data_IF_303055888721
#
_entry.id   IF_303055888721
#
_cell.length_a   1.000
_cell.length_b   1.000
_cell.length_c   1.000
_cell.angle_alpha   90.00
_cell.angle_beta   90.00
_cell.angle_gamma   90.00
#
_symmetry.space_group_name_H-M   'P 1'
#
loop_
_entity.id
_entity.type
_entity.pdbx_description
1 polymer ?
#
# COMPACT_ATOMS: atom_id res chain seq x y z
N UNK A 1 6.74 53.44 16.53
CA UNK A 1 5.92 53.76 16.10
C UNK A 1 5.64 52.57 14.63
N UNK A 2 4.64 51.97 15.53
CA UNK A 2 3.73 51.01 14.25
C UNK A 2 2.58 51.21 13.76
N UNK A 3 1.95 52.54 14.61
CA UNK A 3 0.32 52.95 14.36
C UNK A 3 0.25 53.24 12.67
N UNK A 4 0.73 53.19 12.31
CA UNK A 4 0.28 53.94 10.76
C UNK A 4 0.39 53.15 9.87
N UNK A 5 1.11 51.98 9.67
CA UNK A 5 1.15 51.12 8.48
C UNK A 5 -0.29 50.88 8.34
N UNK A 6 -1.22 50.63 8.82
CA UNK A 6 -2.28 49.46 8.61
C UNK A 6 -3.70 50.09 8.10
N UNK A 7 -3.14 51.81 7.56
CA UNK A 7 -4.25 52.78 7.09
C UNK A 7 -4.43 52.90 5.86
N UNK A 8 -3.44 52.88 5.32
CA UNK A 8 -3.13 53.37 4.12
C UNK A 8 -3.21 52.26 2.67
N UNK A 9 -2.72 50.93 2.59
CA UNK A 9 -2.83 50.06 1.95
C UNK A 9 -2.76 48.76 2.37
N UNK A 10 -3.83 47.87 1.67
CA UNK A 10 -3.65 46.56 2.61
C UNK A 10 -3.12 45.51 1.67
N UNK A 11 -2.29 45.06 2.09
CA UNK A 11 -1.50 43.77 1.08
C UNK A 11 -2.59 42.53 1.27
N UNK A 12 -2.76 41.78 -0.06
CA UNK A 12 -3.78 40.90 -0.06
C UNK A 12 -2.58 39.82 -0.32
N UNK A 13 -2.07 38.85 0.30
CA UNK A 13 -1.10 38.16 0.27
C UNK A 13 -1.44 36.73 1.47
N UNK A 14 -0.70 35.88 0.80
CA UNK A 14 -1.16 34.73 2.15
C UNK A 14 0.61 34.13 2.02
N UNK A 15 1.02 34.55 3.34
CA UNK A 15 2.27 33.60 4.04
C UNK A 15 1.90 32.65 4.74
N UNK A 16 2.38 31.82 4.05
CA UNK A 16 2.53 30.09 4.31
C UNK A 16 3.45 30.15 5.69
N UNK A 17 2.16 29.70 6.61
CA UNK A 17 2.38 29.34 8.17
C UNK A 17 2.34 27.74 8.51
N UNK A 18 1.73 27.07 7.02
CA UNK A 18 1.88 25.46 7.30
C UNK A 18 1.83 25.26 5.56
N UNK A 19 2.51 24.16 5.70
CA UNK A 19 2.65 23.53 4.39
C UNK A 19 1.72 22.21 3.94
N UNK A 20 0.81 21.56 5.01
CA UNK A 20 -0.04 21.04 4.76
C UNK A 20 -1.24 21.85 4.01
N UNK A 21 -1.02 23.14 3.99
CA UNK A 21 -2.52 24.40 3.32
C UNK A 21 -2.96 23.87 1.78
N UNK A 22 -4.08 23.54 1.55
CA UNK A 22 -4.39 23.20 0.00
C UNK A 22 -4.77 24.71 -0.38
N UNK A 23 -5.98 25.00 0.40
CA UNK A 23 -6.18 26.86 0.15
C UNK A 23 -6.55 27.08 1.38
N UNK A 24 -6.26 28.90 1.19
CA UNK A 24 -6.34 29.47 2.22
C UNK A 24 -7.39 31.19 2.18
N UNK A 25 -8.59 31.15 2.28
CA UNK A 25 -9.18 32.33 2.29
C UNK A 25 -8.84 33.83 3.21
N UNK A 26 -8.54 34.36 2.41
CA UNK A 26 -7.78 35.59 3.17
C UNK A 26 -8.89 36.61 3.62
N UNK A 27 -9.17 36.83 5.26
CA UNK A 27 -9.59 37.23 5.95
C UNK A 27 -10.45 38.74 6.03
N UNK A 28 -9.61 39.34 5.20
CA UNK A 28 -9.81 40.88 5.77
C UNK A 28 -10.70 41.57 4.06
N UNK A 29 -12.27 41.30 4.42
CA UNK A 29 -13.20 41.32 3.45
C UNK A 29 -12.95 42.70 2.56
N UNK A 30 -11.84 44.00 3.31
CA UNK A 30 -12.34 45.16 2.70
C UNK A 30 -11.38 45.35 1.76
N UNK A 31 -10.89 45.30 0.60
CA UNK A 31 -9.85 45.54 -0.56
C UNK A 31 -9.60 47.95 -0.48
N UNK A 32 -9.02 47.58 -0.01
CA UNK A 32 -8.92 49.58 0.19
C UNK A 32 -8.38 49.99 -1.35
N UNK A 33 -8.27 51.31 -1.58
CA UNK A 33 -7.94 51.81 -2.66
C UNK A 33 -6.32 51.84 -2.43
N UNK A 34 -5.21 51.50 -3.58
CA UNK A 34 -3.76 51.24 -3.48
C UNK A 34 -3.56 50.31 -2.62
N UNK A 35 -4.27 49.11 -2.31
CA UNK A 35 -3.80 48.01 -2.12
C UNK A 35 -2.60 46.94 -3.34
N UNK A 36 -2.38 46.02 -2.74
CA UNK A 36 -1.39 45.07 -3.70
C UNK A 36 -2.17 43.56 -3.62
N UNK A 37 -1.87 42.57 -4.96
CA UNK A 37 -2.08 41.71 -4.45
C UNK A 37 -0.72 40.85 -4.65
N UNK A 38 -0.34 39.93 -3.75
CA UNK A 38 1.11 39.16 -3.85
C UNK A 38 0.92 37.99 -3.74
N UNK A 39 1.47 37.59 -4.96
CA UNK A 39 0.67 36.01 -5.47
C UNK A 39 2.65 35.50 -5.54
N UNK A 40 2.74 34.66 -4.42
CA UNK A 40 3.87 34.00 -4.14
C UNK A 40 4.44 32.86 -5.28
N UNK A 41 5.63 32.45 -5.57
CA UNK A 41 5.49 31.20 -6.09
C UNK A 41 5.30 29.86 -5.47
N UNK A 42 4.17 29.26 -6.34
CA UNK A 42 3.19 28.20 -6.26
C UNK A 42 1.94 28.06 -5.41
N UNK A 43 1.43 29.20 -6.05
CA UNK A 43 0.06 30.24 -5.45
C UNK A 43 -0.62 30.18 -6.88
N UNK A 44 -2.18 30.32 -6.18
CA UNK A 44 -2.69 31.12 -7.48
C UNK A 44 -3.59 31.68 -6.22
N UNK A 45 -3.92 33.28 -6.92
CA UNK A 45 -5.16 34.17 -6.36
C UNK A 45 -6.50 33.37 -7.18
N UNK A 46 -7.78 34.20 -6.80
CA UNK A 46 -9.06 33.60 -7.20
C UNK A 46 -9.64 34.88 -6.28
N UNK A 47 -10.30 35.54 -7.30
CA UNK A 47 -10.99 36.69 -6.80
C UNK A 47 -12.69 35.75 -6.84
N UNK A 48 -13.35 36.18 -5.82
CA UNK A 48 -14.56 35.94 -5.66
C UNK A 48 -15.15 36.96 -5.58
N UNK A 49 -17.11 37.08 -6.13
CA UNK A 49 -17.45 38.21 -5.94
C UNK A 49 -18.87 37.87 -5.82
N UNK A 50 -19.62 38.17 -5.16
CA UNK A 50 -21.01 37.53 -4.13
C UNK A 50 -20.80 35.96 -4.55
N UNK A 51 -20.47 34.96 -4.16
CA UNK A 51 -19.73 33.54 -4.64
C UNK A 51 -19.47 32.95 -5.77
N UNK A 52 -19.27 33.77 -6.87
CA UNK A 52 -18.78 33.48 -8.16
C UNK A 52 -17.06 34.10 -8.25
N UNK A 53 -16.67 32.95 -9.15
CA UNK A 53 -15.44 32.94 -9.36
C UNK A 53 -15.16 34.36 -10.54
N UNK A 54 -14.53 35.26 -10.66
CA UNK A 54 -14.65 36.83 -11.24
C UNK A 54 -13.67 36.25 -11.69
N UNK A 55 -12.29 35.77 -11.76
CA UNK A 55 -10.98 36.00 -12.00
C UNK A 55 -9.78 35.23 -11.43
N UNK A 56 -8.91 34.53 -11.97
CA UNK A 56 -8.13 33.73 -11.34
C UNK A 56 -6.36 33.97 -12.12
N UNK A 57 -6.03 34.43 -11.40
CA UNK A 57 -4.33 34.68 -11.50
C UNK A 57 -3.66 33.95 -10.84
N UNK A 58 -2.31 33.32 -11.91
CA UNK A 58 -1.71 32.47 -11.82
C UNK A 58 -0.42 32.64 -12.13
N UNK A 59 -0.07 34.18 -12.42
CA UNK A 59 1.32 34.61 -12.31
C UNK A 59 1.50 34.86 -11.78
N UNK A 60 3.01 34.72 -10.68
CA UNK A 60 3.95 34.94 -9.31
C UNK A 60 4.25 36.48 -9.80
N UNK A 61 3.84 37.30 -8.70
CA UNK A 61 4.08 38.97 -8.48
C UNK A 61 3.53 39.27 -7.69
N UNK A 62 4.04 40.96 -7.73
CA UNK A 62 3.13 41.68 -7.08
C UNK A 62 1.92 42.67 -8.15
N UNK A 63 1.01 42.90 -7.54
CA UNK A 63 -0.03 43.69 -8.46
C UNK A 63 -0.52 44.54 -8.33
N UNK A 64 -1.04 45.68 -8.96
CA UNK A 64 -1.49 46.76 -8.14
C UNK A 64 -3.40 46.65 -8.51
N UNK A 65 -4.00 46.15 -7.01
CA UNK A 65 -5.22 46.25 -7.49
C UNK A 65 -6.58 47.26 -8.38
N UNK A 66 -5.68 48.14 -8.06
CA UNK A 66 -6.66 49.40 -8.60
C UNK A 66 -6.43 49.11 -10.81
N UNK A 67 -4.89 49.15 -11.03
CA UNK A 67 -4.31 49.52 -11.89
C UNK A 67 -4.51 48.22 -12.93
N UNK A 68 -4.65 46.89 -12.46
CA UNK A 68 -4.28 45.81 -13.23
C UNK A 68 -5.29 44.47 -12.44
N UNK A 69 -5.61 44.91 -11.53
CA UNK A 69 -6.56 43.29 -11.34
C UNK A 69 -8.00 43.97 -11.42
N UNK A 70 -8.42 45.33 -11.44
CA UNK A 70 -10.18 45.90 -11.54
C UNK A 70 -9.92 45.64 -13.46
N UNK A 71 -9.43 46.12 -13.53
CA UNK A 71 -9.40 46.47 -15.25
C UNK A 71 -9.37 45.10 -15.64
N UNK A 72 -8.96 44.30 -15.36
CA UNK A 72 -8.94 42.82 -16.20
C UNK A 72 -9.73 41.84 -15.46
N UNK A 73 -10.35 42.10 -14.49
CA UNK A 73 -12.26 41.53 -13.74
C UNK A 73 -12.88 42.19 -14.81
N UNK A 74 -12.87 43.81 -14.65
CA UNK A 74 -13.94 44.33 -15.73
C UNK A 74 -14.31 44.04 -16.92
N UNK A 75 -13.29 44.00 -17.58
CA UNK A 75 -13.58 42.85 -18.96
C UNK A 75 -14.09 41.61 -19.03
N UNK A 76 -13.52 40.72 -18.09
CA UNK A 76 -14.31 39.54 -18.32
C UNK A 76 -16.08 39.43 -18.21
N UNK A 77 -16.48 40.15 -17.04
CA UNK A 77 -17.51 40.17 -15.99
C UNK A 77 -18.41 41.39 -16.83
N UNK A 78 -18.01 42.21 -17.18
CA UNK A 78 -18.80 43.99 -17.42
C UNK A 78 -18.89 44.85 -16.48
N UNK A 79 -17.96 44.11 -15.49
CA UNK A 79 -18.14 44.86 -14.27
C UNK A 79 -18.15 46.83 -14.09
N UNK A 80 -18.93 47.05 -14.01
CA UNK A 80 -18.44 48.33 -13.34
C UNK A 80 -18.19 48.95 -12.36
N UNK A 81 -16.75 48.64 -11.99
CA UNK A 81 -16.01 48.78 -10.37
C UNK A 81 -16.36 50.00 -10.47
N UNK A 82 -16.81 50.83 -9.25
CA UNK A 82 -16.82 52.20 -8.82
C UNK A 82 -16.26 51.62 -7.73
N UNK A 83 -15.21 52.47 -6.96
CA UNK A 83 -14.72 52.46 -5.79
C UNK A 83 -15.65 53.64 -4.68
N UNK A 84 -16.80 52.92 -4.71
CA UNK A 84 -17.61 53.49 -3.61
C UNK A 84 -17.24 52.20 -2.12
N UNK A 85 -16.92 52.86 -1.25
CA UNK A 85 -16.67 52.21 0.14
C UNK A 85 -17.63 51.58 0.40
N UNK A 86 -17.19 49.86 0.11
CA UNK A 86 -18.15 48.60 0.70
C UNK A 86 -17.93 47.35 -0.59
N UNK A 87 -17.09 47.45 -1.66
CA UNK A 87 -17.07 46.05 -1.71
C UNK A 87 -16.41 45.35 -1.52
N UNK A 88 -16.99 43.95 -1.08
CA UNK A 88 -16.94 42.79 -0.29
C UNK A 88 -15.97 41.65 -1.63
N UNK A 89 -14.97 42.04 -1.96
CA UNK A 89 -14.23 40.78 -2.65
C UNK A 89 -13.96 39.50 -1.51
N UNK A 90 -13.64 38.52 -1.77
CA UNK A 90 -13.10 37.78 -1.65
C UNK A 90 -11.95 37.06 -2.21
N UNK A 91 -11.24 36.89 -1.14
CA UNK A 91 -9.42 36.25 -1.98
C UNK A 91 -9.46 34.84 -1.63
N UNK A 92 -9.62 34.06 -2.52
CA UNK A 92 -8.57 32.33 -2.33
C UNK A 92 -7.76 32.10 -2.69
N UNK A 93 -6.48 32.08 -1.65
CA UNK A 93 -5.04 31.54 -2.39
C UNK A 93 -5.35 30.26 -2.44
N UNK A 94 -5.06 29.41 -3.78
CA UNK A 94 -4.54 27.75 -3.75
C UNK A 94 -3.23 27.64 -3.83
N UNK A 95 -2.67 26.68 -3.07
CA UNK A 95 -1.53 25.63 -3.34
C UNK A 95 -1.06 25.05 -4.16
N UNK A 96 -1.11 25.12 -5.84
CA UNK A 96 -0.10 24.98 -6.89
C UNK A 96 0.51 23.50 -6.86
N UNK A 97 1.57 23.45 -5.48
CA UNK A 97 2.58 22.38 -5.46
C UNK A 97 1.97 21.06 -4.97
N UNK A 98 2.56 19.50 -5.34
CA UNK A 98 2.09 18.77 -5.28
C UNK A 98 2.23 18.02 -3.65
N UNK A 99 1.03 17.62 -3.09
CA UNK A 99 1.22 16.89 -1.48
C UNK A 99 1.28 15.68 -2.16
N UNK A 100 2.60 15.19 -0.77
CA UNK A 100 2.69 13.49 -0.98
C UNK A 100 2.14 13.12 0.66
N UNK A 101 1.48 12.10 0.82
CA UNK A 101 0.59 11.65 2.06
C UNK A 101 1.01 10.60 2.25
N UNK A 102 1.00 10.15 3.58
CA UNK A 102 1.39 8.67 4.26
C UNK A 102 0.00 8.09 4.33
N UNK A 103 -0.14 6.95 3.40
CA UNK A 103 -1.21 6.17 4.27
C UNK A 103 -1.12 4.98 4.70
N UNK A 104 -1.45 4.43 5.46
CA UNK A 104 -2.07 3.15 5.89
C UNK A 104 -3.25 2.34 6.25
N UNK A 105 -3.62 1.19 6.64
CA UNK A 105 -4.80 0.42 6.90
C UNK A 105 -5.17 0.55 8.21
N UNK A 106 -6.06 0.83 8.68
CA UNK A 106 -6.58 0.91 10.19
C UNK A 106 -6.36 -0.33 10.27
N UNK A 107 -7.32 -1.55 10.08
CA UNK A 107 -7.62 -2.60 10.21
C UNK A 107 -7.16 -3.16 9.52
N UNK A 108 -6.72 -4.84 9.18
CA UNK A 108 -6.60 -5.95 8.22
C UNK A 108 -7.89 -6.39 7.58
N UNK A 109 -7.54 -6.17 6.55
CA UNK A 109 -8.70 -6.26 5.33
C UNK A 109 -8.13 -7.61 4.93
N UNK A 110 -9.79 -8.09 5.36
CA UNK A 110 -9.73 -9.99 4.99
C UNK A 110 -10.07 -9.87 3.48
N UNK A 111 -9.05 -10.21 3.24
CA UNK A 111 -8.64 -11.05 1.10
C UNK A 111 -9.32 -12.19 0.86
N UNK A 112 -10.30 -13.00 -0.22
CA UNK A 112 -11.05 -13.57 -0.29
C UNK A 112 -9.43 -15.28 -0.27
N UNK A 113 -9.47 -15.78 0.10
CA UNK A 113 -8.26 -16.72 -0.43
C UNK A 113 -8.93 -17.92 0.28
N UNK A 114 -8.98 -18.79 -1.39
CA UNK A 114 -10.00 -20.36 -1.64
C UNK A 114 -9.17 -21.27 -0.29
N UNK A 115 -8.54 -21.42 0.10
CA UNK A 115 -7.67 -22.10 1.68
C UNK A 115 -8.26 -21.62 2.82
N UNK A 116 -8.47 -20.33 3.05
CA UNK A 116 -8.86 -19.83 4.18
C UNK A 116 -10.45 -19.04 4.50
N UNK A 117 -11.53 -20.15 4.86
CA UNK A 117 -12.23 -19.77 5.57
C UNK A 117 -12.32 -18.17 6.03
N UNK A 118 -12.72 -17.25 5.34
CA UNK A 118 -13.01 -15.92 6.20
C UNK A 118 -11.64 -15.00 5.29
N UNK A 119 -11.28 -15.78 5.02
CA UNK A 119 -10.22 -14.69 4.03
C UNK A 119 -8.76 -14.23 5.03
N UNK A 120 -7.38 -13.97 4.29
CA UNK A 120 -6.36 -13.35 4.78
C UNK A 120 -6.24 -12.39 5.25
N UNK A 121 -6.55 -12.07 6.21
CA UNK A 121 -5.73 -10.34 6.55
C UNK A 121 -4.42 -10.17 6.33
N UNK A 122 -4.73 -8.99 5.42
CA UNK A 122 -3.64 -8.30 5.08
C UNK A 122 -3.58 -6.43 5.58
N UNK A 123 -2.48 -5.97 6.42
CA UNK A 123 -2.71 -4.66 6.16
C UNK A 123 -1.40 -4.21 5.22
N UNK A 124 -1.89 -2.88 4.41
CA UNK A 124 -0.55 -2.16 3.61
C UNK A 124 -0.89 -0.75 3.74
N UNK A 125 0.38 -0.16 3.26
CA UNK A 125 0.47 0.98 3.38
C UNK A 125 1.77 1.60 2.28
N UNK A 126 1.55 3.28 2.27
CA UNK A 126 2.23 3.29 1.02
C UNK A 126 2.22 4.96 1.48
N UNK A 127 2.61 5.65 0.27
CA UNK A 127 2.03 7.34 -0.44
C UNK A 127 1.30 7.24 -1.23
N UNK A 128 0.44 8.50 -1.72
CA UNK A 128 -0.09 8.74 -2.59
C UNK A 128 0.24 10.63 -2.50
N UNK A 129 0.46 10.86 -3.90
CA UNK A 129 0.55 12.60 -4.28
C UNK A 129 -1.17 12.97 -5.09
N UNK A 130 -1.37 13.98 -4.58
CA UNK A 130 -2.73 14.53 -5.00
C UNK A 130 -2.14 16.20 -5.06
N UNK A 131 -2.75 17.05 -5.99
CA UNK A 131 -2.59 18.29 -6.50
C UNK A 131 -3.92 18.92 -6.94
N UNK A 132 -4.14 20.52 -6.71
CA UNK A 132 -5.74 21.03 -6.97
C UNK A 132 -5.46 20.90 -8.73
N UNK A 133 -6.63 20.57 -9.01
CA UNK A 133 -6.47 20.36 -10.72
C UNK A 133 -7.53 21.37 -11.25
N UNK A 134 -8.63 21.53 -10.82
CA UNK A 134 -9.86 22.38 -11.34
C UNK A 134 -10.34 23.53 -10.02
N UNK A 135 -10.22 24.57 -10.20
CA UNK A 135 -10.78 25.66 -8.91
C UNK A 135 -11.74 26.05 -8.87
N UNK A 136 -12.55 25.75 -9.76
CA UNK A 136 -13.90 25.53 -9.60
C UNK A 136 -14.48 25.07 -8.63
N UNK A 137 -14.19 23.87 -9.29
CA UNK A 137 -14.97 22.33 -8.51
C UNK A 137 -14.37 22.64 -7.35
N UNK A 138 -13.20 22.87 -7.25
CA UNK A 138 -12.57 23.02 -5.29
C UNK A 138 -13.34 23.49 -4.39
N UNK A 139 -14.04 24.98 -5.63
CA UNK A 139 -14.82 25.97 -4.69
C UNK A 139 -15.93 25.87 -4.10
N UNK A 140 -16.69 25.03 -5.87
CA UNK A 140 -17.80 24.71 -5.85
C UNK A 140 -18.12 23.51 -4.59
N UNK A 141 -17.51 22.66 -4.54
CA UNK A 141 -17.76 21.28 -3.78
C UNK A 141 -16.82 21.52 -2.04
N UNK A 142 -15.98 22.08 -2.15
CA UNK A 142 -15.17 21.86 -0.48
C UNK A 142 -14.68 23.24 -0.37
N UNK A 143 -15.12 24.49 -0.78
CA UNK A 143 -14.26 25.65 -0.32
C UNK A 143 -15.22 26.32 0.49
N UNK A 144 -16.51 26.72 -0.20
CA UNK A 144 -17.79 26.87 0.23
C UNK A 144 -17.69 27.54 1.29
N UNK A 145 -18.19 27.66 2.36
CA UNK A 145 -17.93 28.61 3.79
C UNK A 145 -16.74 28.36 4.39
N UNK A 146 -15.63 27.07 4.13
CA UNK A 146 -14.38 26.73 4.86
C UNK A 146 -13.76 28.27 4.81
N UNK A 147 -12.85 28.21 5.60
CA UNK A 147 -12.00 29.52 5.49
C UNK A 147 -10.16 28.80 5.18
N UNK A 148 -10.07 27.60 5.52
CA UNK A 148 -9.20 26.84 5.13
C UNK A 148 -9.29 25.03 4.73
N UNK A 149 -8.52 24.55 3.84
CA UNK A 149 -8.70 22.92 3.48
C UNK A 149 -7.22 22.35 3.62
N UNK A 150 -7.49 21.43 4.07
CA UNK A 150 -5.88 20.67 5.17
C UNK A 150 -5.70 20.01 3.90
N UNK A 151 -4.60 19.15 3.99
CA UNK A 151 -3.62 17.83 3.49
C UNK A 151 -4.38 16.98 4.09
N UNK A 152 -4.62 16.84 5.63
CA UNK A 152 -5.60 15.86 6.53
C UNK A 152 -7.13 15.64 5.89
N UNK A 153 -7.75 16.31 5.14
CA UNK A 153 -8.94 16.62 4.72
C UNK A 153 -9.49 16.04 3.76
N UNK A 154 -8.27 15.71 2.71
CA UNK A 154 -8.16 14.89 1.94
C UNK A 154 -7.72 13.44 1.79
N UNK A 155 -6.60 13.33 2.54
CA UNK A 155 -6.08 11.95 3.60
C UNK A 155 -7.56 11.19 4.35
N UNK A 156 -8.23 11.94 5.10
CA UNK A 156 -9.44 11.36 5.73
C UNK A 156 -10.14 10.94 4.84
N UNK A 157 -10.91 11.56 3.57
CA UNK A 157 -11.46 11.41 2.68
C UNK A 157 -10.52 9.93 2.15
N UNK A 158 -9.88 9.56 1.66
CA UNK A 158 -9.18 8.97 0.38
C UNK A 158 -8.67 7.71 1.30
N UNK A 159 -8.61 7.76 3.08
CA UNK A 159 -8.53 6.32 3.76
C UNK A 159 -10.05 5.84 3.87
N UNK A 160 -10.82 6.83 3.74
CA UNK A 160 -12.11 6.20 3.53
C UNK A 160 -13.06 5.03 2.91
N UNK A 161 -11.96 5.31 1.81
CA UNK A 161 -12.29 4.34 0.81
C UNK A 161 -10.92 3.23 0.03
N UNK A 162 -9.95 3.51 0.50
CA UNK A 162 -8.44 2.61 0.63
C UNK A 162 -9.18 1.50 1.24
N UNK A 163 -9.79 0.59 1.98
CA UNK A 163 -10.22 -0.47 1.86
C UNK A 163 -10.95 -1.49 0.75
N UNK A 164 -11.66 -0.68 0.41
CA UNK A 164 -12.55 -0.95 -0.42
C UNK A 164 -11.81 -1.18 -2.22
N UNK A 165 -11.05 -0.24 -1.96
CA UNK A 165 -10.15 0.00 -3.57
C UNK A 165 -9.09 -1.41 -3.48
N UNK A 166 -8.02 -1.19 -2.30
CA UNK A 166 -6.94 -2.54 -2.01
C UNK A 166 -7.77 -3.82 -2.50
N UNK A 167 -8.96 -4.04 -1.59
CA UNK A 167 -9.65 -5.45 -1.80
C UNK A 167 -9.89 -5.42 -3.35
N UNK A 168 -10.45 -4.73 -3.99
CA UNK A 168 -11.51 -4.50 -5.37
C UNK A 168 -9.85 -4.90 -6.12
N UNK A 169 -8.55 -4.56 -5.91
CA UNK A 169 -7.61 -4.81 -7.27
C UNK A 169 -6.38 -5.99 -6.79
N UNK A 170 -6.47 -5.94 -4.85
CA UNK A 170 -5.85 -7.51 -4.94
C UNK A 170 -6.71 -8.86 -5.55
N UNK A 171 -7.75 -8.41 -5.42
CA UNK A 171 -8.91 -9.46 -5.71
C UNK A 171 -8.65 -9.32 -7.48
N UNK A 172 -8.10 -8.58 -8.18
CA UNK A 172 -8.59 -8.41 -9.92
C UNK A 172 -7.06 -8.93 -10.10
N UNK A 173 -5.48 -8.43 -9.16
CA UNK A 173 -4.18 -8.25 -9.64
C UNK A 173 -3.60 -8.94 -9.28
N UNK A 174 -4.12 -9.24 -7.60
CA UNK A 174 -3.19 -10.44 -6.77
C UNK A 174 -3.16 -11.92 -7.18
N UNK A 175 -2.10 -11.53 -8.25
CA UNK A 175 -1.84 -13.42 -8.53
C UNK A 175 -1.77 -14.45 -7.45
N UNK A 176 -0.86 -13.87 -6.57
CA UNK A 176 -0.37 -14.80 -5.41
C UNK A 176 -0.52 -13.67 -4.28
N UNK A 177 -1.59 -14.67 -3.80
CA UNK A 177 -1.61 -13.75 -2.72
C UNK A 177 -0.82 -13.84 -0.71
N UNK A 178 0.19 -14.97 -1.14
CA UNK A 178 1.84 -14.90 -0.29
C UNK A 178 2.31 -13.87 -0.43
N UNK A 179 2.27 -13.24 -2.38
CA UNK A 179 3.38 -13.00 -2.57
C UNK A 179 2.58 -11.44 -3.37
N UNK A 180 2.08 -10.55 -2.64
CA UNK A 180 1.18 -9.31 -2.55
C UNK A 180 1.78 -8.26 -3.05
N UNK A 181 3.70 -8.55 -2.93
CA UNK A 181 4.54 -6.73 -3.11
C UNK A 181 4.93 -7.36 -4.52
N UNK A 182 4.79 -8.06 -5.00
CA UNK A 182 5.31 -8.62 -6.85
C UNK A 182 4.56 -7.80 -7.70
N UNK A 183 2.83 -7.96 -7.68
CA UNK A 183 2.25 -7.62 -7.79
C UNK A 183 1.69 -5.80 -7.73
N UNK A 184 2.03 -5.40 -6.74
CA UNK A 184 2.81 -3.95 -6.10
C UNK A 184 2.04 -2.68 -6.93
N UNK A 185 2.68 -2.93 -7.67
CA UNK A 185 2.53 -1.49 -8.83
C UNK A 185 1.31 -1.58 -9.88
N UNK A 186 0.73 -2.99 -10.03
CA UNK A 186 -0.48 -2.63 -11.22
C UNK A 186 -1.34 -2.68 -10.10
N UNK A 187 -1.47 -3.34 -8.47
CA UNK A 187 -2.61 -2.54 -8.01
C UNK A 187 -2.42 -1.52 -7.57
N UNK A 188 -1.51 -0.75 -7.24
CA UNK A 188 -1.14 0.95 -7.07
C UNK A 188 -1.52 1.49 -8.55
N UNK A 189 -1.32 1.15 -9.41
CA UNK A 189 -1.76 2.24 -10.57
C UNK A 189 -3.38 1.87 -11.21
N UNK A 190 -3.91 0.86 -10.60
CA UNK A 190 -5.47 1.06 -11.11
C UNK A 190 -6.24 1.49 -9.17
N UNK A 191 -5.96 1.13 -8.06
CA UNK A 191 -5.91 1.79 -7.58
C UNK A 191 -6.02 3.72 -7.60
N UNK A 192 -4.71 3.89 -8.09
CA UNK A 192 -4.31 5.27 -8.44
C UNK A 192 -5.56 5.85 -9.40
N UNK A 193 -5.97 4.92 -10.39
CA UNK A 193 -7.55 5.25 -11.20
C UNK A 193 -8.36 5.65 -11.10
N UNK A 194 -8.81 5.00 -9.87
CA UNK A 194 -10.47 5.03 -9.23
C UNK A 194 -10.03 6.32 -8.31
N UNK A 195 -8.75 6.20 -7.34
CA UNK A 195 -8.68 7.75 -6.43
C UNK A 195 -9.41 9.15 -7.51
N UNK A 196 -8.54 9.14 -8.94
CA UNK A 196 -8.21 10.22 -9.81
C UNK A 196 -9.54 10.23 -9.87
N UNK A 197 -10.55 9.59 -10.46
CA UNK A 197 -11.80 9.72 -10.92
C UNK A 197 -12.80 10.17 -9.36
N UNK A 198 -12.47 9.77 -8.62
CA UNK A 198 -12.84 10.26 -7.36
C UNK A 198 -12.98 11.53 -6.83
N UNK A 199 -11.30 12.16 -7.08
CA UNK A 199 -10.61 13.63 -6.59
C UNK A 199 -11.25 14.51 -7.46
N UNK A 200 -11.53 13.91 -8.91
CA UNK A 200 -11.64 14.85 -10.22
C UNK A 200 -13.03 15.90 -9.94
N UNK A 201 -14.19 14.74 -9.02
CA UNK A 201 -15.16 15.28 -8.72
C UNK A 201 -15.14 16.61 -7.69
N UNK A 202 -14.14 16.83 -6.65
CA UNK A 202 -13.82 17.69 -6.29
C UNK A 202 -12.67 18.75 -6.38
N UNK A 203 -12.09 18.81 -7.44
CA UNK A 203 -10.73 19.78 -7.74
C UNK A 203 -9.51 19.49 -7.69
N UNK A 204 -9.59 18.15 -7.52
CA UNK A 204 -8.09 17.21 -7.14
C UNK A 204 -7.98 16.46 -7.94
N UNK A 205 -6.39 16.41 -8.29
CA UNK A 205 -6.11 14.97 -9.14
C UNK A 205 -5.39 14.34 -8.18
N UNK A 206 -5.11 12.86 -8.36
CA UNK A 206 -4.21 11.89 -8.08
C UNK A 206 -2.99 11.68 -8.87
N UNK A 207 -2.33 12.74 -8.56
CA UNK A 207 -0.77 12.31 -9.85
C UNK A 207 0.47 10.85 -9.48
N UNK A 208 0.35 10.33 -8.03
CA UNK A 208 0.76 9.24 -7.72
C UNK A 208 -0.06 8.65 -6.90
N UNK A 209 0.19 7.20 -6.54
CA UNK A 209 -0.03 5.99 -5.77
C UNK A 209 0.64 5.13 -5.68
N UNK A 210 1.61 4.51 -4.24
CA UNK A 210 2.20 3.55 -4.14
C UNK A 210 2.32 2.65 -2.99
N UNK A 211 2.35 1.03 -3.05
CA UNK A 211 1.89 0.81 -1.75
C UNK A 211 3.58 0.25 -1.60
N UNK A 212 3.39 0.75 -0.32
CA UNK A 212 5.48 0.42 0.35
C UNK A 212 5.59 -0.81 0.44
N UNK A 213 4.51 -1.26 1.21
CA UNK A 213 4.46 -2.84 1.82
C UNK A 213 3.15 -3.42 2.17
N UNK A 214 3.20 -4.29 1.58
CA UNK A 214 2.24 -5.38 2.67
C UNK A 214 2.08 -6.41 3.53
N UNK A 215 1.68 -6.36 4.58
CA UNK A 215 1.57 -6.86 6.03
C UNK A 215 0.79 -8.18 6.63
N UNK A 216 1.46 -9.09 6.50
CA UNK A 216 0.54 -9.94 6.87
C UNK A 216 0.62 -10.59 8.53
N UNK A 217 -0.14 -10.91 9.49
CA UNK A 217 0.03 -11.17 10.79
C UNK A 217 1.56 -12.60 10.61
N UNK A 218 1.65 -12.53 11.99
CA UNK A 218 2.78 -13.48 12.47
C UNK A 218 3.00 -14.70 11.66
N UNK A 219 2.02 -15.76 12.07
CA UNK A 219 1.59 -16.65 11.46
C UNK A 219 1.40 -17.12 10.58
N UNK A 220 1.03 -16.00 9.84
CA UNK A 220 1.21 -16.06 8.14
C UNK A 220 2.62 -15.84 7.79
N UNK A 221 3.10 -14.90 8.31
CA UNK A 221 4.66 -14.56 8.13
C UNK A 221 5.39 -15.09 8.08
N UNK A 222 5.47 -15.82 9.04
CA UNK A 222 6.29 -17.49 9.45
C UNK A 222 6.15 -18.72 8.82
N UNK A 223 4.49 -18.91 8.41
CA UNK A 223 4.42 -19.83 6.89
C UNK A 223 5.20 -19.77 5.82
N UNK A 224 5.25 -18.08 5.75
CA UNK A 224 5.71 -17.91 4.24
C UNK A 224 7.25 -18.01 4.14
N UNK A 225 7.95 -17.30 5.51
CA UNK A 225 9.42 -17.55 5.33
C UNK A 225 9.62 -19.33 5.63
N UNK A 226 8.95 -20.05 5.87
CA UNK A 226 9.26 -21.22 6.24
C UNK A 226 9.23 -21.83 4.96
N UNK A 227 7.96 -21.84 4.11
CA UNK A 227 8.00 -21.95 3.33
C UNK A 227 9.40 -22.00 1.69
N UNK A 228 9.14 -20.52 1.98
CA UNK A 228 10.65 -19.92 0.73
C UNK A 228 11.93 -20.51 1.35
N UNK A 229 12.20 -20.43 2.58
CA UNK A 229 13.25 -21.67 2.94
C UNK A 229 13.06 -23.19 2.91
N UNK A 230 12.21 -23.74 2.69
CA UNK A 230 11.90 -25.10 1.70
C UNK A 230 12.33 -24.92 0.24
N UNK A 231 11.63 -24.06 -0.33
CA UNK A 231 11.84 -24.01 -1.96
C UNK A 231 13.38 -23.48 -2.11
N UNK A 232 14.38 -22.58 -1.26
CA UNK A 232 15.78 -22.21 -1.66
C UNK A 232 16.55 -23.72 -1.01
N UNK A 233 15.93 -24.35 -0.23
CA UNK A 233 16.44 -25.64 -0.27
C UNK A 233 16.97 -26.62 -1.54
N UNK A 234 16.03 -27.30 -2.14
CA UNK A 234 15.60 -27.73 -3.31
C UNK A 234 16.13 -29.23 -2.87
N UNK A 235 15.90 -29.13 -2.00
CA UNK A 235 16.54 -31.08 -1.67
C UNK A 235 16.39 -31.07 -0.57
N UNK A 236 15.29 -31.35 0.30
CA UNK A 236 14.16 -31.96 1.85
C UNK A 236 15.70 -32.69 2.26
N UNK A 237 16.32 -33.70 2.13
CA UNK A 237 17.77 -34.35 2.67
C UNK A 237 18.74 -33.35 3.06
N UNK A 238 19.17 -32.72 2.04
CA UNK A 238 20.27 -31.04 2.60
C UNK A 238 19.13 -30.41 3.28
N UNK A 239 18.67 -29.86 3.60
CA UNK A 239 17.99 -29.03 5.16
C UNK A 239 17.76 -30.04 5.79
N UNK A 240 17.50 -31.36 6.33
CA UNK A 240 17.62 -32.28 7.20
C UNK A 240 19.03 -31.58 8.05
N UNK A 241 19.99 -32.19 7.02
CA UNK A 241 21.87 -32.05 7.37
C UNK A 241 21.36 -31.09 7.96
N UNK A 242 21.27 -29.51 7.19
CA UNK A 242 21.95 -28.21 7.59
C UNK A 242 21.34 -27.69 9.12
N UNK A 243 19.97 -28.47 9.13
CA UNK A 243 19.00 -27.98 10.34
C UNK A 243 20.18 -29.11 11.44
N UNK A 244 20.14 -30.21 11.68
CA UNK A 244 21.05 -30.60 12.51
C UNK A 244 22.21 -30.95 12.84
N UNK A 245 23.29 -29.86 11.70
CA UNK A 245 24.50 -29.22 12.11
C UNK A 245 24.04 -27.79 12.85
N UNK A 246 23.21 -27.22 12.59
CA UNK A 246 22.65 -25.95 13.22
C UNK A 246 22.52 -26.40 14.96
N UNK A 247 21.27 -27.09 14.74
CA UNK A 247 21.08 -27.76 16.11
C UNK A 247 22.34 -28.39 17.07
N UNK A 248 23.39 -28.52 16.34
CA UNK A 248 24.27 -28.95 17.29
C UNK A 248 25.14 -28.13 17.70
N UNK A 249 25.46 -27.15 16.80
CA UNK A 249 26.27 -25.58 17.09
C UNK A 249 25.82 -24.60 18.15
N UNK A 250 24.36 -24.50 18.01
CA UNK A 250 23.61 -24.00 18.50
C UNK A 250 23.21 -24.16 19.90
N UNK A 251 24.61 -24.10 20.97
CA UNK A 251 24.61 -24.41 22.05
C UNK A 251 23.33 -24.04 23.27
N UNK A 252 22.95 -24.17 23.13
CA UNK A 252 21.59 -23.82 24.23
C UNK A 252 20.61 -24.55 25.07
N UNK A 253 21.37 -24.90 26.13
CA UNK A 253 21.59 -25.79 27.12
C UNK A 253 20.06 -25.17 27.72
N UNK A 254 18.42 -25.64 27.66
CA UNK A 254 17.69 -25.69 28.45
C UNK A 254 16.76 -26.65 27.72
N UNK A 255 16.42 -27.81 28.27
CA UNK A 255 15.71 -28.87 27.78
C UNK A 255 15.68 -29.97 27.73
N UNK A 256 15.94 -31.23 28.61
CA UNK A 256 16.31 -32.31 27.98
C UNK A 256 14.99 -33.11 27.71
N UNK A 257 15.36 -33.86 26.38
CA UNK A 257 13.71 -34.70 26.04
C UNK A 257 13.52 -35.01 24.55
N UNK A 258 13.76 -33.58 23.82
CA UNK A 258 13.78 -34.16 22.51
C UNK A 258 15.04 -34.34 21.58
N UNK A 259 15.86 -33.79 22.25
CA UNK A 259 17.21 -33.87 21.41
C UNK A 259 17.71 -35.29 21.56
N UNK A 260 17.32 -36.22 22.47
CA UNK A 260 17.88 -37.70 22.50
C UNK A 260 16.87 -38.70 21.50
N UNK A 261 15.61 -38.04 21.33
CA UNK A 261 14.63 -38.66 20.65
C UNK A 261 15.12 -38.45 18.83
N UNK A 262 15.46 -37.19 18.66
CA UNK A 262 16.20 -37.16 17.43
C UNK A 262 17.75 -37.42 16.92
N UNK A 263 18.02 -37.97 18.16
CA UNK A 263 19.51 -38.88 17.77
C UNK A 263 18.89 -39.81 18.05
N UNK A 264 18.40 -40.50 18.68
CA UNK A 264 17.84 -41.82 18.16
C UNK A 264 17.18 -42.53 17.11
N UNK A 265 17.06 -41.61 16.43
CA UNK A 265 16.14 -41.18 14.97
C UNK A 265 17.28 -41.10 13.88
N UNK A 266 18.34 -40.49 14.14
CA UNK A 266 19.49 -39.90 13.28
C UNK A 266 19.96 -41.56 13.37
N UNK A 267 20.46 -41.69 14.59
CA UNK A 267 21.05 -43.18 14.19
C UNK A 267 20.21 -44.30 13.40
N UNK A 268 18.84 -44.44 13.89
CA UNK A 268 18.26 -45.19 13.26
C UNK A 268 18.68 -45.44 11.68
N UNK A 269 18.34 -44.18 10.97
CA UNK A 269 18.60 -43.87 9.67
C UNK A 269 19.90 -44.04 8.97
N UNK A 270 20.84 -43.46 9.62
CA UNK A 270 22.37 -43.89 9.15
C UNK A 270 22.78 -45.61 9.38
N UNK A 271 22.06 -45.84 10.38
CA UNK A 271 22.23 -47.72 10.44
C UNK A 271 21.57 -48.35 9.26
N UNK A 272 20.44 -47.33 9.04
CA UNK A 272 19.80 -48.39 7.81
C UNK A 272 20.53 -47.74 6.56
N UNK A 273 20.52 -46.67 6.06
CA UNK A 273 21.87 -46.05 4.99
C UNK A 273 23.19 -47.12 5.05
N UNK A 274 23.87 -47.76 5.71
CA UNK A 274 25.05 -48.19 5.59
C UNK A 274 24.30 -50.03 5.87
N UNK A 275 22.79 -50.62 5.99
CA UNK A 275 22.85 -51.51 6.00
C UNK A 275 22.42 -51.18 4.63
N UNK A 276 21.50 -50.72 3.47
CA UNK A 276 21.65 -50.70 2.22
C UNK A 276 22.67 -50.57 1.97
N UNK A 277 24.23 -50.18 2.20
CA UNK A 277 24.90 -49.82 1.40
C UNK A 277 25.99 -51.19 1.74
N UNK A 278 25.76 -51.88 2.55
CA UNK A 278 25.83 -53.21 2.86
C UNK A 278 25.72 -54.07 1.92
N UNK A 279 24.38 -54.23 1.82
CA UNK A 279 23.20 -54.74 1.29
C UNK A 279 23.67 -54.88 -0.44
N UNK A 280 23.83 -53.72 -1.05
CA UNK A 280 24.30 -53.00 -2.48
C UNK A 280 25.64 -53.24 -2.68
N UNK A 281 26.94 -53.63 -2.03
CA UNK A 281 28.10 -54.30 -2.11
C UNK A 281 28.94 -55.41 -2.05
N UNK A 282 27.62 -56.14 -1.85
CA UNK A 282 27.89 -58.09 -2.08
C UNK A 282 27.28 -58.25 -3.00
N UNK A 283 27.33 -57.78 -4.03
CA UNK A 283 27.06 -58.79 -4.91
C UNK A 283 28.37 -59.62 -5.84
N UNK A 284 28.97 -60.26 -5.04
CA UNK A 284 30.31 -61.74 -6.05
C UNK A 284 29.70 -62.89 -4.71
N UNK A 285 28.86 -63.52 -4.03
CA UNK A 285 29.15 -64.98 -3.99
C UNK A 285 28.03 -66.31 -4.99
N UNK A 286 28.36 -67.02 -5.84
CA UNK A 286 27.58 -68.37 -6.77
C UNK A 286 27.61 -68.88 -5.06
N UNK A 287 26.46 -69.09 -5.00
CA UNK A 287 25.76 -70.56 -4.78
C UNK A 287 24.52 -70.69 -4.93
N UNK A 288 24.03 -71.87 -5.80
CA UNK A 288 22.79 -72.48 -5.79
C UNK A 288 22.06 -72.55 -4.52
N UNK A 289 20.41 -72.12 -5.03
CA UNK A 289 19.71 -73.34 -4.14
C UNK A 289 18.56 -72.55 -3.05
N UNK A 290 17.41 -72.63 -3.71
CA UNK A 290 16.09 -72.59 -2.84
C UNK A 290 15.18 -71.16 -3.02
N UNK A 291 14.83 -71.10 -4.02
CA UNK A 291 13.78 -69.84 -4.01
C UNK A 291 12.76 -70.11 -2.76
N UNK A 292 12.70 -69.40 -2.01
CA UNK A 292 11.55 -69.13 -1.17
C UNK A 292 11.46 -67.73 -1.37
N UNK A 293 10.59 -67.37 -1.92
CA UNK A 293 10.07 -65.42 -2.27
C UNK A 293 9.12 -65.90 -0.68
N UNK A 294 9.39 -65.20 0.02
CA UNK A 294 8.54 -64.56 1.03
C UNK A 294 7.90 -63.20 0.60
N UNK A 295 7.13 -64.02 0.29
CA UNK A 295 5.78 -62.56 -0.08
C UNK A 295 5.90 -61.08 1.07
N UNK A 296 5.47 -59.84 0.38
CA UNK A 296 5.62 -59.33 1.51
C UNK A 296 3.99 -58.84 2.48
N UNK A 297 4.21 -58.98 3.63
CA UNK A 297 2.91 -58.72 4.50
C UNK A 297 2.01 -58.01 4.14
N UNK A 298 2.61 -56.96 3.38
CA UNK A 298 2.00 -55.47 3.58
C UNK A 298 1.69 -55.02 1.74
N UNK A 299 1.25 -54.61 1.06
CA UNK A 299 0.99 -54.18 -0.27
C UNK A 299 2.06 -52.80 0.07
N UNK A 300 3.12 -52.82 -1.00
CA UNK A 300 3.56 -51.35 -0.98
C UNK A 300 3.24 -50.46 -1.64
N UNK A 301 1.99 -50.45 -2.44
CA UNK A 301 0.97 -49.35 -2.57
C UNK A 301 0.03 -48.91 -2.01
N UNK A 302 -0.58 -49.69 -1.18
CA UNK A 302 -1.64 -49.41 -0.41
C UNK A 302 -1.65 -49.83 0.92
N UNK A 303 -0.54 -50.25 1.32
CA UNK A 303 -0.57 -50.60 2.88
C UNK A 303 -1.39 -52.10 3.08
N UNK A 304 -2.50 -52.42 2.52
CA UNK A 304 -3.45 -53.08 3.06
C UNK A 304 -2.45 -54.83 3.09
N UNK A 305 -3.02 -55.29 4.40
CA UNK A 305 -2.28 -56.81 4.65
C UNK A 305 -2.43 -57.85 3.56
N UNK A 306 -1.06 -58.45 2.94
CA UNK A 306 -1.53 -59.39 2.00
C UNK A 306 -1.83 -61.05 2.56
N UNK A 307 -2.07 -61.60 1.61
CA UNK A 307 -2.71 -63.11 2.17
C UNK A 307 -1.71 -64.00 1.58
N UNK A 308 -0.80 -63.53 0.91
CA UNK A 308 0.11 -64.60 0.15
C UNK A 308 -0.55 -64.42 -1.26
N UNK A 309 -1.34 -64.02 -2.16
CA UNK A 309 -1.35 -63.90 -3.22
C UNK A 309 -0.09 -63.28 -4.10
N UNK A 310 -0.61 -63.46 -5.42
CA UNK A 310 0.13 -63.06 -6.55
C UNK A 310 -0.05 -61.26 -6.65
N UNK A 311 -0.84 -60.95 -6.41
CA UNK A 311 -1.39 -59.54 -6.67
C UNK A 311 -2.39 -58.70 -4.98
N UNK A 312 -2.50 -57.94 -4.47
CA UNK A 312 -2.79 -57.27 -3.76
C UNK A 312 -4.73 -57.37 -4.09
N UNK A 313 -5.37 -57.58 -3.24
CA UNK A 313 -7.06 -58.11 -3.32
C UNK A 313 -7.24 -56.57 -3.06
N UNK A 314 -7.09 -55.17 -2.37
CA UNK A 314 -7.28 -54.04 -2.33
C UNK A 314 -7.31 -53.28 -3.67
N UNK A 315 -6.23 -53.13 -4.14
CA UNK A 315 -5.49 -52.30 -5.08
C UNK A 315 -5.30 -53.05 -6.08
N UNK A 316 -5.13 -54.31 -6.32
CA UNK A 316 -4.42 -54.62 -7.69
C UNK A 316 -2.96 -54.97 -7.72
N UNK A 317 -2.37 -54.53 -7.31
CA UNK A 317 -0.82 -54.30 -7.06
C UNK A 317 -0.40 -55.52 -7.08
N UNK A 318 0.82 -55.86 -8.27
CA UNK A 318 1.60 -57.41 -7.97
C UNK A 318 2.34 -57.53 -6.95
N UNK A 319 2.25 -58.61 -6.19
CA UNK A 319 2.95 -58.48 -4.83
C UNK A 319 4.51 -59.32 -5.36
#
# INVERSE_FOLDING_TARGET
MGFFKDQLSNVVEWEEFREDMIFWKWSNREIKKGSKLIIRPGQDAIFLFNGKVEGIFKDEGDYDIESQIIPFLSTLSGFKFGFNSGMRAEVLFVNTKEFTVKWGTKNAINIPAPSLPGGMPVRANGTFQFRVNDYVKLIDKIAGIRESYLVEDVKLRITALLDQLLMKWIAKEGKDMFNLQSNSYDIAAGIKTDLDMQLFDTGLTASGFQIMSFTYPEEIQAMINKNASYNMIGDMNRYQQVKVTDGMFSGDNKGGGMASDMAGMMMGLNIANQVFEQMNNNQTFKTSGSSNSTKPNFCPNCGAKTTGANFCGNCGQKL
#
